data_IF_361694151852
#
_entry.id   IF_361694151852
#
_cell.length_a   1.000
_cell.length_b   1.000
_cell.length_c   1.000
_cell.angle_alpha   90.00
_cell.angle_beta   90.00
_cell.angle_gamma   90.00
#
_symmetry.space_group_name_H-M   'P 1'
#
loop_
_entity.id
_entity.type
_entity.pdbx_description
1 polymer ?
#
# COMPACT_ATOMS: atom_id res chain seq x y z
N UNK A 1 6.73 -10.66 -6.60
CA UNK A 1 5.74 -9.70 -6.03
C UNK A 1 6.54 -8.52 -5.92
N UNK A 2 5.62 -7.71 -6.12
CA UNK A 2 6.11 -5.96 -6.27
C UNK A 2 6.13 -5.31 -4.59
N UNK A 3 7.05 -6.50 -3.89
CA UNK A 3 6.85 -5.64 -2.34
C UNK A 3 8.32 -5.64 -1.66
N UNK A 4 9.34 -5.54 -2.84
CA UNK A 4 10.49 -4.41 -2.23
C UNK A 4 10.87 -3.27 -1.96
N UNK A 5 9.75 -2.59 -2.93
CA UNK A 5 9.14 -1.02 -2.68
C UNK A 5 8.35 -0.63 -2.67
N UNK A 6 7.60 -0.50 -1.97
CA UNK A 6 6.18 -0.19 -1.45
C UNK A 6 5.63 -1.42 -0.49
N UNK A 7 4.38 -1.15 0.49
CA UNK A 7 3.92 -2.36 1.03
C UNK A 7 2.24 -1.89 0.78
N UNK A 8 1.80 -2.79 0.06
CA UNK A 8 0.52 -2.98 -0.11
C UNK A 8 -0.55 -2.96 0.64
N UNK A 9 -1.55 -2.33 0.38
CA UNK A 9 -2.81 -2.47 1.69
C UNK A 9 -4.15 -2.24 1.03
N UNK A 10 -4.94 -3.21 1.47
CA UNK A 10 -6.63 -2.68 1.03
C UNK A 10 -7.44 -2.59 2.23
N UNK A 11 -7.82 -1.41 2.10
CA UNK A 11 -9.45 -1.01 3.35
C UNK A 11 -10.38 -2.02 3.43
N UNK A 12 -10.22 -2.38 4.21
CA UNK A 12 -11.13 -3.77 4.96
C UNK A 12 -11.74 -3.19 6.07
N UNK A 13 -13.04 -2.66 6.29
CA UNK A 13 -14.25 -2.12 7.30
C UNK A 13 -13.92 -3.67 9.05
N UNK A 14 -13.20 -2.71 9.91
CA UNK A 14 -13.06 -3.70 11.04
C UNK A 14 -11.71 -4.65 11.09
N UNK A 15 -10.74 -4.11 10.24
CA UNK A 15 -9.15 -4.05 10.45
C UNK A 15 -8.52 -3.76 11.75
N UNK A 16 -7.62 -4.22 12.25
CA UNK A 16 -7.07 -3.76 13.49
C UNK A 16 -5.65 -2.83 13.11
N UNK A 17 -5.17 -2.40 11.65
CA UNK A 17 -4.21 -1.67 12.06
C UNK A 17 -4.32 -0.56 11.35
N UNK A 18 -3.47 0.27 11.40
CA UNK A 18 -3.43 1.71 11.73
C UNK A 18 -2.23 2.36 10.95
N UNK A 19 -2.33 2.91 9.96
CA UNK A 19 -1.25 3.62 9.23
C UNK A 19 -1.65 4.88 8.41
N UNK A 20 -0.54 5.54 9.24
CA UNK A 20 -0.34 7.16 9.02
C UNK A 20 0.08 7.42 7.60
N UNK A 21 -1.26 7.66 6.30
CA UNK A 21 -0.72 7.64 5.29
C UNK A 21 0.25 9.07 4.80
N UNK A 22 0.27 10.11 5.16
CA UNK A 22 1.10 11.25 4.78
C UNK A 22 0.51 12.14 3.91
N UNK A 23 1.39 12.45 3.26
CA UNK A 23 1.44 12.95 1.86
C UNK A 23 0.95 11.85 1.11
N UNK A 24 -0.02 12.24 0.53
CA UNK A 24 -1.02 11.42 -0.23
C UNK A 24 -1.37 11.77 -1.60
N UNK A 25 -0.84 10.93 -2.69
CA UNK A 25 -1.41 10.83 -3.85
C UNK A 25 -2.44 10.06 -4.52
N UNK A 26 -3.54 10.66 -4.79
CA UNK A 26 -4.84 9.63 -5.34
C UNK A 26 -4.95 9.73 -6.54
N UNK A 27 -5.17 8.51 -7.28
CA UNK A 27 -5.26 8.29 -9.00
C UNK A 27 -6.36 7.22 -9.03
N UNK A 28 -7.28 7.30 -10.12
CA UNK A 28 -7.94 6.20 -10.54
C UNK A 28 -7.29 5.07 -10.36
N UNK A 29 -6.47 4.21 -11.34
CA UNK A 29 -5.90 2.96 -11.20
C UNK A 29 -4.40 3.08 -11.77
N UNK A 30 -3.55 2.14 -11.34
CA UNK A 30 -1.50 2.05 -12.14
C UNK A 30 -1.55 2.86 -13.08
N UNK A 31 -2.21 2.80 -14.35
CA UNK A 31 -2.06 3.50 -15.63
C UNK A 31 -1.89 5.19 -15.32
N UNK A 32 -2.79 5.68 -14.14
CA UNK A 32 -2.38 7.11 -14.18
C UNK A 32 -1.34 7.96 -13.15
N UNK A 33 -0.83 6.90 -12.72
CA UNK A 33 0.07 6.85 -11.11
C UNK A 33 1.83 6.63 -12.39
N UNK A 34 1.56 5.74 -13.34
CA UNK A 34 2.99 5.48 -14.17
C UNK A 34 2.98 6.50 -15.21
N UNK A 35 1.92 7.01 -15.85
CA UNK A 35 1.56 8.21 -16.68
C UNK A 35 2.21 9.51 -15.99
N UNK A 36 1.85 9.70 -14.26
CA UNK A 36 2.21 10.93 -13.87
C UNK A 36 3.40 10.84 -13.33
N UNK A 37 3.76 9.65 -12.96
CA UNK A 37 5.83 9.48 -11.99
C UNK A 37 6.32 9.10 -13.29
N UNK A 38 6.26 8.97 -14.55
CA UNK A 38 6.85 8.63 -15.73
C UNK A 38 7.24 7.37 -15.56
N UNK A 39 7.14 6.41 -14.51
CA UNK A 39 7.31 5.16 -14.78
C UNK A 39 6.59 4.04 -15.58
N UNK A 40 7.29 3.06 -15.70
CA UNK A 40 6.59 1.65 -15.45
C UNK A 40 6.83 0.38 -14.73
N UNK A 41 5.76 -0.29 -14.28
CA UNK A 41 6.19 -1.02 -12.97
C UNK A 41 5.73 -0.65 -11.56
N UNK A 42 5.26 -0.96 -11.13
CA UNK A 42 4.83 -1.15 -9.00
C UNK A 42 6.64 -0.65 -8.66
N UNK A 43 7.36 -1.40 -8.35
CA UNK A 43 8.43 -0.56 -7.52
C UNK A 43 8.90 0.27 -8.26
N UNK A 44 9.03 0.98 -9.54
CA UNK A 44 9.97 2.02 -10.60
C UNK A 44 8.57 2.70 -9.81
N UNK A 45 7.08 2.56 -9.92
CA UNK A 45 6.26 4.20 -9.28
C UNK A 45 6.86 4.16 -7.80
N UNK A 46 6.86 3.29 -7.02
CA UNK A 46 6.93 3.92 -5.33
C UNK A 46 8.17 4.75 -5.58
N UNK A 47 9.25 3.76 -6.02
CA UNK A 47 10.69 5.26 -6.15
C UNK A 47 10.72 6.12 -6.97
N UNK A 48 10.01 6.38 -7.56
CA UNK A 48 9.78 7.89 -8.02
C UNK A 48 8.59 8.51 -7.28
N UNK A 49 7.62 8.33 -6.39
CA UNK A 49 6.33 8.64 -5.60
C UNK A 49 7.39 8.60 -4.47
N UNK A 50 8.37 7.79 -3.75
CA UNK A 50 9.26 8.46 -2.68
C UNK A 50 10.11 9.47 -2.76
N UNK A 51 10.95 9.76 -4.08
CA UNK A 51 11.61 10.67 -4.26
C UNK A 51 11.14 12.26 -4.43
N UNK A 52 9.80 11.86 -5.06
CA UNK A 52 8.72 13.11 -5.05
C UNK A 52 8.18 13.73 -3.87
N UNK A 53 8.99 12.74 -2.31
CA UNK A 53 7.87 13.23 -1.41
C UNK A 53 6.84 12.76 -0.26
N UNK A 54 6.20 11.51 -1.99
CA UNK A 54 4.97 11.26 -1.55
C UNK A 54 5.41 10.51 0.11
N UNK A 55 4.27 10.25 0.59
CA UNK A 55 4.37 8.39 1.75
C UNK A 55 3.54 7.35 1.32
N UNK A 56 2.85 7.93 0.60
CA UNK A 56 1.49 6.84 -0.14
C UNK A 56 0.98 7.62 -1.27
N UNK A 57 0.27 6.23 -1.85
CA UNK A 57 -0.49 6.62 -2.98
C UNK A 57 -1.52 5.64 -2.94
N UNK A 58 -2.94 6.13 -3.66
CA UNK A 58 -4.15 5.46 -3.29
C UNK A 58 -4.95 5.48 -4.54
N UNK A 59 -5.21 3.96 -4.99
CA UNK A 59 -5.85 3.64 -6.33
C UNK A 59 -7.41 3.16 -5.51
N UNK A 60 -8.45 4.44 -6.31
CA UNK A 60 -9.88 4.44 -6.04
C UNK A 60 -10.80 3.16 -6.89
N UNK A 61 -9.84 2.99 -7.83
CA UNK A 61 -10.87 2.06 -9.03
C UNK A 61 -9.70 1.25 -9.97
N UNK A 62 -9.09 0.66 -8.76
CA UNK A 62 -7.95 -0.19 -9.12
C UNK A 62 -8.81 -1.54 -9.94
N UNK A 63 -8.61 -2.07 -11.19
CA UNK A 63 -9.17 -3.53 -11.48
C UNK A 63 -7.98 -4.28 -11.30
N UNK A 64 -8.37 -5.63 -10.45
CA UNK A 64 -7.35 -6.69 -10.40
C UNK A 64 -8.21 -7.53 -10.82
N UNK A 65 -8.06 -8.13 -12.00
CA UNK A 65 -9.11 -9.93 -12.08
C UNK A 65 -8.00 -11.43 -11.86
N UNK A 66 -6.65 -10.47 -11.31
CA UNK A 66 -5.77 -11.92 -11.09
C UNK A 66 -6.01 -12.22 -9.33
N UNK A 67 -6.15 -11.06 -8.63
CA UNK A 67 -6.42 -11.31 -7.06
C UNK A 67 -7.88 -11.21 -6.78
N UNK A 68 -8.74 -10.92 -7.58
CA UNK A 68 -10.16 -10.32 -7.80
C UNK A 68 -10.71 -11.36 -9.17
N UNK A 69 -10.38 -12.80 -9.09
CA UNK A 69 -11.33 -13.25 -10.04
C UNK A 69 -12.92 -13.27 -10.24
N UNK A 70 -13.31 -13.29 -9.18
CA UNK A 70 -15.15 -13.82 -8.96
C UNK A 70 -15.23 -11.46 -9.55
N UNK A 71 -15.04 -10.84 -9.52
CA UNK A 71 -15.04 -9.46 -9.71
C UNK A 71 -16.04 -9.50 -10.73
N UNK A 72 -15.42 -9.66 -12.01
CA UNK A 72 -16.43 -9.61 -13.18
C UNK A 72 -17.70 -10.64 -13.23
N UNK A 73 -17.73 -11.63 -12.50
CA UNK A 73 -19.34 -12.59 -12.08
C UNK A 73 -20.10 -12.03 -11.48
N UNK A 74 -19.74 -11.14 -10.50
CA UNK A 74 -20.69 -10.27 -9.19
C UNK A 74 -21.16 -9.02 -10.15
N UNK A 75 -20.34 -8.40 -11.27
CA UNK A 75 -20.61 -7.03 -11.54
C UNK A 75 -19.69 -6.05 -10.79
N UNK A 76 -19.30 -5.82 -10.14
CA UNK A 76 -17.95 -5.36 -9.58
C UNK A 76 -17.11 -5.08 -10.00
N UNK A 77 -16.47 -4.07 -10.93
CA UNK A 77 -15.10 -4.01 -11.88
C UNK A 77 -14.28 -3.68 -10.92
N UNK A 78 -14.44 -3.00 -10.05
CA UNK A 78 -13.44 -2.37 -9.26
C UNK A 78 -13.02 -2.75 -7.88
N UNK A 79 -11.69 -3.37 -7.40
CA UNK A 79 -11.59 -3.46 -5.82
C UNK A 79 -12.17 -2.48 -4.81
N UNK A 80 -11.67 -2.58 -3.82
CA UNK A 80 -12.01 -1.58 -2.80
C UNK A 80 -10.65 -0.68 -3.08
N UNK A 81 -10.76 0.22 -2.27
CA UNK A 81 -9.32 1.44 -2.08
C UNK A 81 -8.32 0.47 -1.96
N UNK A 82 -7.34 0.68 -2.38
CA UNK A 82 -5.93 -0.15 -2.56
C UNK A 82 -4.94 0.80 -2.24
N UNK A 83 -4.27 0.98 -1.05
CA UNK A 83 -3.02 1.99 -0.43
C UNK A 83 -1.65 1.25 -0.42
N UNK A 84 -0.53 2.52 -0.91
CA UNK A 84 0.71 1.71 -1.64
C UNK A 84 1.36 2.93 -0.11
N UNK A 85 1.94 2.27 0.87
CA UNK A 85 3.27 3.03 1.74
C UNK A 85 4.68 3.08 0.62
N UNK A 86 4.84 4.10 0.09
CA UNK A 86 6.02 4.19 -0.99
C UNK A 86 7.13 3.58 -0.17
N UNK A 87 7.10 4.14 1.21
CA UNK A 87 8.76 4.55 1.75
C UNK A 87 8.51 3.01 2.58
N UNK A 88 7.72 2.67 2.76
CA UNK A 88 7.51 0.87 3.56
C UNK A 88 8.15 0.11 2.52
N UNK A 89 8.43 -1.20 3.23
CA UNK A 89 8.83 -2.29 2.04
C UNK A 89 8.04 -3.90 2.77
N UNK A 90 7.08 -3.68 1.64
CA UNK A 90 6.34 -4.73 2.49
C UNK A 90 6.86 -6.54 2.79
N UNK A 91 8.08 -6.84 2.22
CA UNK A 91 8.58 -8.15 2.23
C UNK A 91 9.12 -8.59 3.62
N UNK A 92 8.80 -7.04 4.31
CA UNK A 92 8.94 -7.12 6.07
C UNK A 92 7.72 -6.60 6.49
N UNK A 93 7.10 -7.68 7.94
CA UNK A 93 6.13 -7.70 8.55
C UNK A 93 5.52 -6.17 8.72
N UNK A 94 6.72 -5.49 9.47
CA UNK A 94 6.34 -3.87 9.64
C UNK A 94 6.67 -2.86 8.44
N UNK A 95 6.92 -3.20 7.31
CA UNK A 95 7.27 -2.22 6.68
C UNK A 95 8.98 -2.13 6.89
N UNK A 96 9.55 -2.57 7.71
CA UNK A 96 11.04 -2.15 7.63
C UNK A 96 11.54 -3.49 8.09
N UNK A 97 13.15 -3.84 7.98
CA UNK A 97 13.66 -5.13 8.26
C UNK A 97 14.20 -5.09 10.07
N UNK A 98 14.14 -3.94 10.48
CA UNK A 98 14.35 -3.44 11.78
C UNK A 98 12.99 -3.70 12.63
N UNK A 99 12.01 -4.20 12.25
CA UNK A 99 10.87 -4.67 12.84
C UNK A 99 9.85 -3.71 12.98
N UNK A 100 10.50 -2.55 12.93
CA UNK A 100 9.13 -1.33 13.24
C UNK A 100 9.11 -0.46 12.37
N UNK A 101 8.18 0.73 11.86
CA UNK A 101 8.14 1.37 11.06
C UNK A 101 7.33 2.71 12.00
N UNK A 102 7.61 3.69 11.78
CA UNK A 102 6.59 4.62 12.75
C UNK A 102 5.54 5.07 11.81
N UNK A 103 4.85 4.85 10.90
CA UNK A 103 3.97 5.02 9.82
C UNK A 103 3.02 3.58 9.98
N UNK A 104 3.40 2.25 11.07
CA UNK A 104 2.53 1.39 11.26
C UNK A 104 2.29 1.34 13.03
N UNK A 105 1.20 1.47 13.19
CA UNK A 105 0.66 1.67 14.53
C UNK A 105 -0.51 0.46 14.83
N UNK A 106 -0.37 0.35 15.81
CA UNK A 106 -1.60 -0.96 16.36
C UNK A 106 -2.16 -0.11 17.79
N UNK A 107 -3.16 -1.19 18.22
CA UNK A 107 -3.63 -0.91 19.71
C UNK A 107 -4.92 -0.17 19.01
N UNK A 108 -5.26 0.23 19.64
CA UNK A 108 -7.14 1.26 20.09
C UNK A 108 -6.54 2.43 19.61
N UNK A 109 -7.10 2.97 18.63
CA UNK A 109 -6.46 4.06 17.66
C UNK A 109 -5.37 4.24 17.54
N UNK A 110 -4.96 2.96 16.69
CA UNK A 110 -3.35 3.33 16.69
C UNK A 110 -2.29 3.56 17.54
N UNK A 111 -2.68 3.97 19.20
CA UNK A 111 -1.92 4.45 20.63
C UNK A 111 -0.45 3.71 20.59
N UNK A 112 -0.05 2.96 19.75
CA UNK A 112 0.98 1.49 20.12
C UNK A 112 1.75 1.77 18.59
N UNK A 113 3.22 1.95 18.98
CA UNK A 113 4.20 1.46 17.75
C UNK A 113 3.75 0.18 17.58
N UNK A 114 3.61 -0.53 16.21
CA UNK A 114 3.80 -1.83 15.66
C UNK A 114 5.07 -2.16 15.79
N UNK A 115 5.24 -2.96 16.98
CA UNK A 115 6.18 -4.07 16.50
C UNK A 115 6.65 -5.27 16.37
N UNK A 116 7.11 -5.67 14.91
CA UNK A 116 7.05 -6.68 14.70
C UNK A 116 8.01 -7.94 14.91
N UNK A 117 7.96 -8.95 14.96
CA UNK A 117 9.39 -9.78 15.25
C UNK A 117 9.53 -10.42 13.92
N UNK A 118 10.72 -9.74 12.98
CA UNK A 118 11.42 -10.51 12.03
C UNK A 118 11.68 -11.50 11.96
N UNK A 119 11.59 -12.46 13.02
CA UNK A 119 12.11 -13.51 12.83
C UNK A 119 10.54 -15.08 12.91
N UNK A 120 9.70 -14.30 13.11
CA UNK A 120 8.29 -14.49 13.02
C UNK A 120 7.54 -14.06 12.25
N UNK A 121 7.77 -14.46 11.00
CA UNK A 121 6.82 -13.36 9.93
C UNK A 121 5.88 -14.03 9.38
#
# INVERSE_FOLDING_TARGET
>A
GDEHYGMWFLYAKGSGVYVEIGNTKVFNDHGDAFAFFKTQGNENMCKAAASQGFDSVQFVQHRDAANYPCAAKIGVPYMNMEIVMVKLTGTYACGQETGTAPALRAGWQGTKPCNCDPGNP
#
